data_IF_664577513538
#
_entry.id   IF_664577513538
#
_cell.length_a   1.000
_cell.length_b   1.000
_cell.length_c   1.000
_cell.angle_alpha   90.00
_cell.angle_beta   90.00
_cell.angle_gamma   90.00
#
_symmetry.space_group_name_H-M   'P 1'
#
loop_
_entity.id
_entity.type
_entity.pdbx_description
1 polymer ?
#
# COMPACT_ATOMS: atom_id res chain seq x y z
N UNK A 1 -1.94 -28.32 4.50
CA UNK A 1 -1.34 -26.84 5.14
C UNK A 1 0.17 -26.81 5.00
N UNK A 2 0.52 -25.55 4.85
CA UNK A 2 2.02 -25.69 4.01
C UNK A 2 2.60 -25.94 4.61
N UNK A 3 3.99 -26.81 4.34
CA UNK A 3 5.16 -27.11 5.26
C UNK A 3 6.26 -25.85 5.47
N UNK A 4 5.85 -24.51 5.71
CA UNK A 4 6.92 -23.48 4.82
C UNK A 4 7.52 -23.29 6.85
N UNK A 5 7.02 -24.39 7.63
CA UNK A 5 7.38 -23.75 9.00
C UNK A 5 8.87 -24.93 8.94
N UNK A 6 8.79 -26.10 8.43
CA UNK A 6 10.29 -26.75 8.51
C UNK A 6 11.82 -26.10 8.02
N UNK A 7 11.07 -24.77 7.34
CA UNK A 7 12.52 -24.13 6.45
C UNK A 7 12.52 -23.12 7.65
N UNK A 8 11.70 -22.50 8.23
CA UNK A 8 11.41 -21.26 9.10
C UNK A 8 12.20 -22.21 10.29
N UNK A 9 11.36 -22.71 11.05
CA UNK A 9 12.35 -23.56 12.28
C UNK A 9 13.60 -23.68 12.46
N UNK A 10 14.68 -23.77 11.98
CA UNK A 10 16.07 -24.15 11.65
C UNK A 10 16.90 -22.80 11.44
N UNK A 11 16.26 -21.47 10.89
CA UNK A 11 16.37 -20.29 10.60
C UNK A 11 16.11 -19.69 11.72
N UNK A 12 14.66 -19.67 12.63
CA UNK A 12 14.77 -19.19 13.90
C UNK A 12 16.08 -18.41 15.03
N UNK A 13 16.86 -19.48 15.28
CA UNK A 13 17.93 -18.96 16.07
C UNK A 13 18.77 -17.68 15.23
N UNK A 14 18.69 -17.47 13.97
CA UNK A 14 19.66 -15.96 13.30
C UNK A 14 18.58 -15.25 13.14
N UNK A 15 17.56 -15.11 12.90
CA UNK A 15 15.88 -14.89 12.36
C UNK A 15 15.34 -13.60 12.89
N UNK A 16 15.19 -14.56 14.97
CA UNK A 16 14.75 -13.98 15.68
C UNK A 16 15.61 -12.38 16.34
N UNK A 17 16.90 -12.76 16.36
CA UNK A 17 17.63 -11.50 17.00
C UNK A 17 17.77 -10.31 16.18
N UNK A 18 17.67 -10.70 14.52
CA UNK A 18 17.71 -10.11 14.24
C UNK A 18 17.02 -8.68 13.70
N UNK A 19 15.58 -9.50 14.07
CA UNK A 19 13.69 -9.25 13.82
C UNK A 19 13.84 -8.12 15.71
N UNK A 20 14.24 -8.57 16.38
CA UNK A 20 14.28 -7.74 17.70
C UNK A 20 15.36 -6.72 17.75
N UNK A 21 16.74 -6.97 16.88
CA UNK A 21 17.16 -5.67 16.72
C UNK A 21 16.97 -4.79 15.96
N UNK A 22 16.24 -4.77 14.67
CA UNK A 22 15.68 -3.94 13.78
C UNK A 22 14.41 -3.36 14.53
N UNK A 23 13.69 -3.97 15.07
CA UNK A 23 12.02 -3.67 16.01
C UNK A 23 12.91 -2.41 16.93
N UNK A 24 14.19 -2.87 17.89
CA UNK A 24 14.37 -2.54 18.31
C UNK A 24 15.14 -0.91 18.33
N UNK A 25 15.75 -0.69 16.66
CA UNK A 25 16.84 0.45 16.23
C UNK A 25 16.27 0.97 15.07
N UNK A 26 14.75 0.10 14.53
CA UNK A 26 14.58 0.96 13.56
C UNK A 26 13.75 2.47 14.14
N UNK A 27 14.22 3.68 13.05
CA UNK A 27 13.92 4.93 13.24
C UNK A 27 12.45 4.61 13.03
N UNK A 28 11.50 5.33 14.33
CA UNK A 28 10.08 5.68 13.93
C UNK A 28 9.37 6.88 13.30
N UNK A 29 8.68 7.21 12.20
CA UNK A 29 8.83 8.48 11.32
C UNK A 29 7.12 8.08 11.70
N UNK A 30 6.81 9.55 12.19
CA UNK A 30 5.82 9.88 12.60
C UNK A 30 4.12 9.57 11.21
N UNK A 31 3.12 9.69 11.31
CA UNK A 31 2.30 9.80 9.69
C UNK A 31 2.46 11.28 9.53
N UNK A 32 1.85 11.63 8.18
CA UNK A 32 2.04 12.39 8.05
C UNK A 32 0.97 13.38 8.58
N UNK A 33 1.58 14.94 8.04
CA UNK A 33 0.54 15.93 8.81
C UNK A 33 -1.00 15.60 8.41
N UNK A 34 -2.08 16.12 9.10
CA UNK A 34 -3.57 16.49 8.09
C UNK A 34 -2.91 17.87 7.43
N UNK A 35 -4.15 18.28 6.33
CA UNK A 35 -5.56 16.85 6.24
C UNK A 35 -5.10 15.69 5.68
N UNK A 36 -5.88 15.02 5.98
CA UNK A 36 -5.72 13.16 5.01
C UNK A 36 -6.95 13.41 4.52
N UNK A 37 -7.55 14.66 3.81
CA UNK A 37 -8.66 14.42 2.72
C UNK A 37 -8.38 16.17 1.91
N UNK A 38 -8.38 15.33 0.37
CA UNK A 38 -8.54 17.31 -0.26
C UNK A 38 -8.79 16.86 -1.34
N UNK A 39 -8.63 18.30 -2.52
CA UNK A 39 -9.31 18.36 -3.72
C UNK A 39 -8.19 18.67 -4.36
N UNK A 40 -7.62 18.13 -5.73
CA UNK A 40 -6.64 18.36 -6.53
C UNK A 40 -7.39 19.38 -7.64
N UNK A 41 -7.49 20.39 -7.92
CA UNK A 41 -8.66 20.70 -8.99
C UNK A 41 -7.43 21.33 -10.14
N UNK A 42 -7.20 21.42 -11.62
CA UNK A 42 -6.85 21.46 -12.48
C UNK A 42 -7.22 22.50 -12.94
N UNK A 43 -6.53 23.45 -13.17
CA UNK A 43 -6.26 25.52 -13.91
C UNK A 43 -7.43 25.01 -15.04
N UNK A 44 -8.47 26.04 -15.03
CA UNK A 44 -9.10 26.04 -15.79
C UNK A 44 -10.62 25.10 -15.92
N UNK A 45 -11.03 24.18 -15.40
CA UNK A 45 -11.60 23.34 -14.82
C UNK A 45 -12.30 23.33 -14.21
N UNK A 46 -13.90 23.97 -14.28
CA UNK A 46 -14.70 23.86 -13.41
C UNK A 46 -16.56 23.24 -13.71
N UNK A 47 -17.11 22.97 -13.03
CA UNK A 47 -18.60 22.21 -12.87
C UNK A 47 -18.54 20.88 -13.76
N UNK A 48 -17.27 19.79 -13.69
CA UNK A 48 -17.12 18.91 -14.24
C UNK A 48 -17.34 18.19 -12.48
N UNK A 49 -17.97 16.79 -12.20
CA UNK A 49 -18.07 16.11 -11.27
C UNK A 49 -16.88 15.53 -11.21
N UNK A 50 -16.03 15.76 -10.00
CA UNK A 50 -15.18 15.05 -9.16
C UNK A 50 -14.62 13.45 -8.94
N UNK A 51 -13.71 13.25 -9.39
CA UNK A 51 -13.22 11.81 -9.37
C UNK A 51 -12.79 11.52 -7.94
N UNK A 52 -13.73 10.50 -6.88
CA UNK A 52 -13.49 10.41 -5.38
C UNK A 52 -12.98 9.13 -5.50
N UNK A 53 -11.31 9.89 -5.21
CA UNK A 53 -10.14 8.46 -4.41
C UNK A 53 -10.32 8.44 -3.25
N UNK A 54 -10.39 6.91 -2.84
CA UNK A 54 -9.66 6.39 -1.51
C UNK A 54 -8.77 5.62 -1.36
N UNK A 55 -7.73 5.95 -0.84
CA UNK A 55 -6.83 4.81 -0.56
C UNK A 55 -6.56 4.34 1.02
N UNK A 56 -6.60 2.80 1.07
CA UNK A 56 -6.95 2.49 2.54
C UNK A 56 -5.85 1.66 2.23
N UNK A 57 -4.72 1.62 3.57
CA UNK A 57 -4.04 0.85 3.96
C UNK A 57 -3.08 0.89 5.00
N UNK A 58 -1.87 0.62 4.93
CA UNK A 58 -0.74 0.70 6.28
C UNK A 58 0.01 2.22 6.33
N UNK A 59 1.33 1.97 6.73
CA UNK A 59 1.82 3.09 6.86
C UNK A 59 2.30 4.25 5.69
N UNK A 60 2.19 3.28 4.32
CA UNK A 60 2.47 4.32 3.17
C UNK A 60 1.29 5.16 2.92
N UNK A 61 0.13 4.30 2.80
CA UNK A 61 -1.30 5.44 3.39
C UNK A 61 -1.52 6.66 4.50
N UNK A 62 -0.67 6.55 5.17
CA UNK A 62 -0.48 6.87 6.67
C UNK A 62 0.26 8.12 6.09
N UNK A 63 1.06 8.00 5.13
CA UNK A 63 2.25 9.25 4.50
C UNK A 63 3.08 9.22 5.26
N UNK A 64 3.44 7.45 6.09
CA UNK A 64 4.94 7.90 7.05
C UNK A 64 6.38 7.86 5.56
N UNK A 65 6.96 8.88 6.07
CA UNK A 65 8.09 9.51 5.31
C UNK A 65 8.15 10.84 4.79
N UNK A 66 7.05 11.42 4.78
CA UNK A 66 7.23 12.90 4.69
C UNK A 66 6.14 13.61 5.68
N UNK A 67 6.02 15.01 4.94
CA UNK A 67 5.87 15.56 6.08
C UNK A 67 3.98 16.20 6.28
N UNK A 68 3.92 15.90 5.17
CA UNK A 68 2.42 16.23 4.45
C UNK A 68 1.16 15.32 3.58
N UNK A 69 0.23 14.85 3.29
CA UNK A 69 -0.35 14.05 2.55
C UNK A 69 -0.65 14.52 1.76
N UNK A 70 -0.01 15.47 0.90
CA UNK A 70 0.17 16.05 -0.27
C UNK A 70 1.52 15.71 -0.68
N UNK A 71 2.45 15.08 0.13
CA UNK A 71 3.65 14.74 -0.48
C UNK A 71 3.50 12.92 -0.74
N UNK A 72 2.88 12.96 0.34
CA UNK A 72 2.19 11.07 0.35
C UNK A 72 1.63 10.43 -1.26
N UNK A 73 1.53 9.51 -0.71
CA UNK A 73 0.85 8.15 -1.99
C UNK A 73 -0.59 9.36 -2.63
N UNK A 74 -1.64 9.40 -1.34
CA UNK A 74 -2.38 9.75 -1.83
C UNK A 74 -2.98 11.07 -2.39
N UNK A 75 -1.60 12.32 -1.99
CA UNK A 75 -1.99 13.79 -2.67
C UNK A 75 -1.31 13.17 -3.61
N UNK A 76 -0.30 12.61 -3.91
CA UNK A 76 0.55 12.88 -5.31
C UNK A 76 -0.19 11.44 -6.37
N UNK A 77 -1.07 10.89 -6.23
CA UNK A 77 -2.16 9.62 -6.94
C UNK A 77 -2.92 10.79 -7.39
N UNK A 78 -3.95 11.80 -6.00
CA UNK A 78 -5.35 12.68 -6.60
C UNK A 78 -4.13 13.94 -7.88
N UNK A 79 -3.10 14.25 -7.73
CA UNK A 79 -2.35 15.55 -8.29
C UNK A 79 -2.25 14.85 -9.56
N UNK A 80 -1.81 13.88 -9.76
CA UNK A 80 -1.27 12.82 -11.13
C UNK A 80 -2.49 12.77 -11.67
N UNK A 81 -3.74 12.03 -11.44
CA UNK A 81 -5.14 11.72 -11.38
C UNK A 81 -5.54 13.04 -12.09
N UNK A 82 -5.81 13.99 -11.45
CA UNK A 82 -6.18 15.28 -11.72
C UNK A 82 -5.59 16.31 -13.13
N UNK A 83 -4.24 16.03 -12.98
CA UNK A 83 -3.41 16.43 -14.48
C UNK A 83 -4.24 15.77 -15.50
N UNK A 84 -4.08 14.09 -15.51
CA UNK A 84 -3.62 13.11 -16.57
C UNK A 84 -5.27 13.36 -16.99
N UNK A 85 -6.54 13.55 -16.03
CA UNK A 85 -7.73 13.03 -16.75
C UNK A 85 -8.42 14.64 -16.90
N UNK A 86 -7.66 15.85 -16.96
CA UNK A 86 -8.64 16.92 -16.62
C UNK A 86 -9.80 17.37 -15.77
N UNK A 87 -9.99 16.25 -14.58
CA UNK A 87 -11.31 16.49 -13.65
C UNK A 87 -10.46 16.89 -12.61
N UNK A 88 -11.42 17.56 -11.43
CA UNK A 88 -11.26 17.74 -10.45
C UNK A 88 -10.87 16.06 -9.21
N UNK A 89 -9.62 15.97 -8.44
CA UNK A 89 -10.10 14.87 -7.70
C UNK A 89 -9.99 15.11 -6.41
N UNK A 90 -11.29 14.96 -5.73
CA UNK A 90 -11.62 14.89 -3.92
C UNK A 90 -11.07 13.16 -4.44
N UNK A 91 -10.06 13.65 -2.51
CA UNK A 91 -9.24 11.74 -2.23
C UNK A 91 -9.35 11.74 -0.55
N UNK A 92 -9.60 10.80 0.13
CA UNK A 92 -9.50 10.71 1.19
C UNK A 92 -8.06 9.50 1.43
N UNK A 93 -7.19 9.66 2.28
CA UNK A 93 -6.38 8.57 2.94
C UNK A 93 -7.06 8.08 4.21
N UNK A 94 -7.42 6.36 4.14
CA UNK A 94 -7.82 6.27 5.20
C UNK A 94 -6.21 4.98 5.57
N UNK A 95 -5.13 5.46 6.38
CA UNK A 95 -3.94 4.06 6.45
C UNK A 95 -3.79 4.23 7.97
N UNK A 96 -3.33 3.44 8.22
CA UNK A 96 -2.52 3.42 9.73
C UNK A 96 -1.30 2.57 10.32
N UNK A 97 -0.46 3.14 10.29
CA UNK A 97 0.61 2.15 10.68
C UNK A 97 0.72 0.84 11.41
N UNK A 98 1.21 -0.01 11.08
CA UNK A 98 1.60 -1.43 11.37
C UNK A 98 -0.11 -2.08 11.33
N UNK A 99 -0.94 -1.66 10.58
CA UNK A 99 -1.81 -2.56 10.61
C UNK A 99 -1.71 -3.50 9.61
N UNK A 100 -2.27 -4.73 9.43
CA UNK A 100 -2.63 -5.94 8.60
C UNK A 100 -4.31 -5.79 7.87
N UNK A 101 -4.03 -7.16 7.13
CA UNK A 101 -5.09 -6.64 6.35
C UNK A 101 -6.61 -7.73 7.35
N UNK A 102 -6.70 -8.04 8.40
CA UNK A 102 -7.49 -7.65 9.16
C UNK A 102 -7.92 -6.83 9.86
N UNK A 103 -6.63 -5.96 10.66
CA UNK A 103 -7.49 -4.62 11.48
C UNK A 103 -7.74 -3.84 10.27
N UNK A 104 -7.20 -3.74 9.06
CA UNK A 104 -7.70 -3.26 8.16
C UNK A 104 -9.37 -3.45 7.45
N UNK A 105 -9.72 -4.24 8.03
CA UNK A 105 -10.96 -4.73 7.37
C UNK A 105 -12.23 -3.93 9.26
N UNK A 106 -11.21 -4.48 9.83
CA UNK A 106 -12.36 -4.82 11.09
C UNK A 106 -11.61 -2.58 11.64
N UNK A 107 -11.01 -2.30 11.19
CA UNK A 107 -11.12 -0.77 12.17
C UNK A 107 -11.10 -0.03 11.27
N UNK A 108 -10.11 0.04 9.84
CA UNK A 108 -10.43 1.14 8.59
C UNK A 108 -11.31 1.46 8.38
N UNK A 109 -11.95 0.28 7.41
CA UNK A 109 -13.15 0.33 6.33
C UNK A 109 -14.37 0.70 6.88
N UNK A 110 -14.80 0.26 8.47
CA UNK A 110 -15.45 1.13 8.93
C UNK A 110 -16.02 2.99 8.36
N UNK A 111 -14.64 3.41 8.74
CA UNK A 111 -14.83 4.85 8.76
C UNK A 111 -15.03 5.10 7.11
N UNK A 112 -15.28 4.81 6.28
CA UNK A 112 -15.23 4.84 4.56
C UNK A 112 -16.06 4.09 4.54
N UNK A 113 -16.44 2.84 4.85
CA UNK A 113 -18.09 2.49 4.29
C UNK A 113 -19.32 3.56 4.12
N UNK A 114 -20.19 3.11 3.45
CA UNK A 114 -21.66 4.06 3.12
C UNK A 114 -21.03 5.31 2.66
N UNK A 115 -19.68 5.88 2.14
CA UNK A 115 -19.36 6.59 0.94
C UNK A 115 -18.97 6.37 -0.24
N UNK A 116 -19.67 6.93 -1.40
CA UNK A 116 -19.39 6.51 -2.59
C UNK A 116 -17.91 6.91 -3.22
N UNK A 117 -17.11 5.74 -3.66
CA UNK A 117 -15.48 5.75 -4.03
C UNK A 117 -16.22 5.71 -5.82
N UNK A 118 -15.00 6.32 -6.74
CA UNK A 118 -14.95 5.97 -8.28
C UNK A 118 -13.95 4.56 -8.16
N UNK A 119 -12.58 5.59 -7.48
CA UNK A 119 -11.39 4.86 -7.41
C UNK A 119 -11.03 4.35 -6.13
N UNK A 120 -10.57 3.24 -5.55
CA UNK A 120 -10.18 2.93 -4.24
C UNK A 120 -8.49 2.13 -4.47
N UNK A 121 -7.71 2.68 -3.85
CA UNK A 121 -5.82 2.17 -4.18
C UNK A 121 -5.85 1.37 -2.75
N UNK A 122 -6.11 0.14 -3.00
CA UNK A 122 -5.79 -0.84 -1.50
C UNK A 122 -4.07 -1.60 -1.73
N UNK A 123 -3.63 -0.81 -0.19
CA UNK A 123 -2.12 -0.70 -0.22
C UNK A 123 -1.66 -1.95 1.30
N UNK A 124 -1.33 -2.74 1.03
CA UNK A 124 -0.93 -3.88 1.97
C UNK A 124 -0.12 -4.71 2.04
N UNK A 125 0.51 -5.33 2.82
CA UNK A 125 1.06 -6.73 2.73
C UNK A 125 2.52 -6.64 3.53
N UNK A 126 2.89 -5.32 3.73
CA UNK A 126 4.50 -5.20 4.72
C UNK A 126 4.18 -5.91 6.00
N UNK A 127 2.95 -5.59 6.79
CA UNK A 127 3.21 -5.84 8.10
C UNK A 127 2.56 -7.46 7.99
N UNK A 128 1.74 -7.57 7.26
CA UNK A 128 1.50 -9.42 7.62
C UNK A 128 2.58 -10.11 6.92
N UNK A 129 3.77 -10.00 5.86
CA UNK A 129 4.66 -10.51 5.49
C UNK A 129 5.60 -10.44 6.97
N UNK A 130 5.68 -8.98 7.54
CA UNK A 130 6.59 -9.18 8.79
C UNK A 130 6.22 -9.61 9.95
N UNK A 131 5.03 -9.61 10.38
CA UNK A 131 3.79 -10.21 11.40
C UNK A 131 4.02 -11.76 11.28
N UNK A 132 4.16 -12.57 9.91
CA UNK A 132 3.93 -13.91 9.50
C UNK A 132 2.61 -14.00 9.67
N UNK A 133 1.68 -13.44 9.41
CA UNK A 133 0.16 -13.77 9.21
C UNK A 133 0.26 -15.11 8.28
N UNK A 134 -0.43 -15.88 8.30
CA UNK A 134 -1.41 -17.03 8.03
C UNK A 134 -0.99 -17.00 6.67
N UNK A 135 -1.08 -17.40 5.38
CA UNK A 135 -1.30 -17.45 4.12
C UNK A 135 -2.77 -17.21 3.89
N UNK A 136 -3.49 -18.12 4.46
CA UNK A 136 -5.25 -18.48 4.22
C UNK A 136 -5.21 -17.11 5.23
N UNK A 137 -4.92 -16.51 6.06
CA UNK A 137 -5.95 -15.21 6.81
C UNK A 137 -5.43 -14.02 5.44
N UNK A 138 -4.22 -13.92 5.19
CA UNK A 138 -4.14 -13.19 4.28
C UNK A 138 -5.02 -13.14 3.11
N UNK A 139 -5.08 -14.29 2.59
CA UNK A 139 -5.98 -14.20 1.53
C UNK A 139 -7.66 -13.90 1.68
N UNK A 140 -7.97 -14.85 2.79
CA UNK A 140 -9.43 -14.56 3.47
C UNK A 140 -9.64 -13.35 3.69
N UNK A 141 -8.60 -12.41 4.52
CA UNK A 141 -9.30 -10.75 4.75
C UNK A 141 -8.91 -9.75 3.41
N UNK A 142 -8.05 -9.96 2.81
CA UNK A 142 -7.80 -9.19 1.28
C UNK A 142 -8.98 -9.40 0.52
N UNK A 143 -9.08 -10.87 0.70
CA UNK A 143 -10.50 -10.95 -0.45
C UNK A 143 -11.72 -10.61 -0.25
N UNK A 144 -12.22 -10.04 1.50
CA UNK A 144 -12.76 -9.70 2.02
C UNK A 144 -12.52 -7.96 1.94
N UNK A 145 -11.50 -7.58 2.06
CA UNK A 145 -11.75 -6.19 1.98
C UNK A 145 -12.06 -5.63 -0.05
N UNK A 146 -11.55 -6.03 -0.65
CA UNK A 146 -11.58 -6.46 -2.01
C UNK A 146 -12.91 -6.43 -2.70
N UNK A 147 -13.96 -7.36 -2.03
CA UNK A 147 -15.36 -7.55 -1.96
C UNK A 147 -15.71 -6.03 -1.41
N UNK A 148 -15.74 -5.78 -0.58
CA UNK A 148 -16.33 -4.72 0.48
C UNK A 148 -16.22 -3.45 -0.28
N UNK A 149 -15.07 -3.30 -0.47
CA UNK A 149 -14.66 -1.65 -1.67
C UNK A 149 -15.18 -1.81 -2.50
N UNK A 150 -15.08 -3.24 -3.49
CA UNK A 150 -16.35 -2.96 -4.94
C UNK A 150 -17.39 -2.61 -4.66
N UNK A 151 -18.32 -3.11 -3.56
CA UNK A 151 -19.59 -3.31 -3.10
C UNK A 151 -20.06 -2.15 -4.05
N UNK A 152 -20.21 -0.99 -3.99
CA UNK A 152 -20.17 0.25 -3.98
C UNK A 152 -20.12 0.88 -5.78
N UNK A 153 -19.46 -0.40 -6.26
CA UNK A 153 -19.16 -0.07 -8.18
C UNK A 153 -17.76 0.83 -8.07
N UNK A 154 -17.00 0.91 -6.96
CA UNK A 154 -16.06 1.34 -7.36
C UNK A 154 -14.63 0.69 -8.13
N UNK A 155 -13.96 0.98 -8.53
CA UNK A 155 -13.04 0.45 -9.32
C UNK A 155 -11.67 0.21 -8.50
N UNK A 156 -11.44 -0.95 -8.07
CA UNK A 156 -10.28 -1.68 -6.74
C UNK A 156 -9.74 -1.58 -7.69
N UNK A 157 -7.83 -1.17 -7.06
CA UNK A 157 -6.42 -1.27 -7.46
C UNK A 157 -6.37 -1.85 -6.32
N UNK A 158 -5.32 -3.05 -6.48
CA UNK A 158 -4.21 -3.26 -5.39
C UNK A 158 -2.84 -2.78 -6.21
N UNK A 159 -2.26 -2.30 -5.10
CA UNK A 159 -0.45 -2.50 -5.23
C UNK A 159 -0.49 -3.24 -4.94
N UNK A 160 1.20 -3.99 -5.58
CA UNK A 160 1.73 -5.39 -5.46
C UNK A 160 2.53 -4.95 -3.70
N UNK A 161 2.63 -6.09 -3.12
CA UNK A 161 3.21 -6.53 -2.12
C UNK A 161 4.53 -5.67 -2.68
N UNK A 162 5.29 -4.81 -1.84
CA UNK A 162 6.08 -4.76 -2.03
C UNK A 162 7.89 -5.37 -1.87
N UNK A 163 8.82 -5.70 -2.63
CA UNK A 163 10.17 -6.78 -2.89
C UNK A 163 10.45 -6.58 -1.59
N UNK A 164 10.22 -7.00 -0.11
CA UNK A 164 11.05 -6.43 1.50
C UNK A 164 12.53 -7.00 0.98
N UNK A 165 12.54 -8.00 0.18
CA UNK A 165 14.72 -8.40 -0.01
C UNK A 165 15.19 -7.67 -0.47
N UNK A 166 14.62 -6.19 -1.52
CA UNK A 166 15.51 -5.21 -1.57
C UNK A 166 15.60 -3.73 -0.56
N UNK A 167 14.86 -4.44 0.73
CA UNK A 167 14.88 -3.27 1.82
C UNK A 167 16.27 -2.94 2.19
N UNK A 168 17.20 -2.28 2.03
CA UNK A 168 18.54 -2.26 2.57
C UNK A 168 18.71 -1.63 4.36
N UNK A 169 17.55 -1.65 4.47
CA UNK A 169 17.17 -1.26 6.37
C UNK A 169 17.23 -2.38 6.69
N UNK A 170 17.10 -3.98 6.16
CA UNK A 170 17.02 -5.35 6.51
C UNK A 170 18.49 -5.77 6.82
N UNK A 171 18.53 -6.58 7.62
CA UNK A 171 20.04 -7.08 7.44
C UNK A 171 19.82 -8.13 6.73
N UNK A 172 20.74 -9.06 6.62
CA UNK A 172 20.84 -10.40 6.13
C UNK A 172 21.07 -11.43 6.66
N UNK A 173 20.22 -12.88 7.11
CA UNK A 173 19.57 -13.21 6.37
C UNK A 173 18.09 -12.96 6.46
N UNK A 174 17.62 -11.89 7.19
CA UNK A 174 16.21 -11.58 7.68
C UNK A 174 15.79 -11.11 6.52
N UNK A 175 16.30 -10.04 5.66
CA UNK A 175 16.00 -9.36 4.52
C UNK A 175 15.43 -10.47 3.27
N UNK A 176 16.89 -11.17 3.29
CA UNK A 176 15.92 -12.63 1.98
C UNK A 176 14.97 -13.26 2.38
N UNK A 177 14.75 -13.67 3.78
CA UNK A 177 13.54 -14.40 4.49
C UNK A 177 12.20 -13.61 4.30
N UNK A 178 12.08 -12.15 4.50
CA UNK A 178 10.91 -11.36 4.17
C UNK A 178 10.84 -11.23 2.68
N UNK A 179 11.76 -10.88 2.02
CA UNK A 179 11.49 -10.87 0.72
C UNK A 179 10.67 -12.39 -0.07
N UNK A 180 10.93 -13.34 0.13
CA UNK A 180 10.56 -14.99 0.00
C UNK A 180 9.14 -14.59 0.39
N UNK A 181 8.99 -14.29 1.62
CA UNK A 181 7.77 -14.16 1.67
C UNK A 181 6.97 -13.31 1.37
N UNK A 182 7.22 -12.32 1.43
CA UNK A 182 6.43 -10.93 0.58
C UNK A 182 6.23 -11.37 -1.00
N UNK A 183 7.10 -12.05 -1.41
CA UNK A 183 6.41 -12.38 -2.72
C UNK A 183 5.75 -13.85 -2.96
N UNK A 184 5.66 -14.41 -1.81
CA UNK A 184 4.16 -15.71 -1.74
C UNK A 184 3.03 -14.92 -1.75
N UNK A 185 2.93 -13.49 -0.88
CA UNK A 185 1.68 -12.98 -0.30
C UNK A 185 1.76 -12.11 -1.53
N UNK A 186 2.36 -11.60 -2.33
CA UNK A 186 2.47 -10.95 -3.87
C UNK A 186 1.41 -12.14 -4.51
N UNK A 187 2.29 -13.04 -4.95
CA UNK A 187 1.61 -14.41 -5.81
C UNK A 187 -0.12 -14.71 -5.06
N UNK A 188 -0.26 -14.82 -4.12
CA UNK A 188 -1.20 -15.02 -3.32
C UNK A 188 -2.32 -13.83 -3.87
N UNK A 189 -1.87 -12.39 -3.44
CA UNK A 189 -2.70 -11.05 -4.08
C UNK A 189 -2.96 -11.25 -5.33
N UNK A 190 -2.28 -11.29 -6.40
CA UNK A 190 -2.33 -11.42 -7.83
C UNK A 190 -3.54 -12.51 -8.31
N UNK A 191 -3.33 -14.04 -7.34
CA UNK A 191 -4.25 -15.02 -7.83
C UNK A 191 -5.46 -14.15 -7.24
N UNK A 192 -6.21 -13.67 -6.16
CA UNK A 192 -7.15 -13.58 -5.83
C UNK A 192 -7.61 -12.07 -6.63
N UNK A 193 -6.81 -11.31 -7.10
CA UNK A 193 -6.97 -9.94 -7.94
C UNK A 193 -7.90 -10.54 -9.03
N UNK A 194 -7.06 -11.78 -9.84
CA UNK A 194 -7.37 -12.24 -10.91
C UNK A 194 -8.94 -13.07 -11.17
N UNK A 195 -9.43 -13.27 -9.87
CA UNK A 195 -10.75 -14.00 -9.93
C UNK A 195 -11.62 -12.89 -9.20
N UNK A 196 -11.22 -11.97 -9.43
CA UNK A 196 -12.15 -10.65 -8.86
C UNK A 196 -12.58 -9.15 -9.70
N UNK A 197 -13.57 -8.40 -9.34
CA UNK A 197 -13.46 -7.44 -10.40
C UNK A 197 -12.20 -5.77 -10.08
N UNK A 198 -11.39 -6.17 -9.64
CA UNK A 198 -10.09 -5.53 -8.86
C UNK A 198 -9.35 -5.62 -9.94
N UNK A 199 -7.80 -4.84 -9.99
CA UNK A 199 -7.18 -4.65 -11.02
C UNK A 199 -6.08 -4.36 -10.18
N UNK A 200 -4.63 -5.26 -10.82
CA UNK A 200 -3.20 -5.61 -9.59
C UNK A 200 -2.77 -4.16 -10.48
N UNK A 201 -1.86 -3.51 -9.71
CA UNK A 201 -0.93 -2.51 -10.03
C UNK A 201 0.55 -3.43 -9.37
N UNK A 202 1.21 -3.16 -10.60
CA UNK A 202 3.12 -3.50 -10.43
C UNK A 202 3.45 -2.19 -9.78
N UNK A 203 4.58 -2.19 -8.83
CA UNK A 203 5.15 -1.32 -8.02
C UNK A 203 7.02 -1.34 -9.04
N UNK A 204 6.69 -0.27 -9.66
CA UNK A 204 7.69 0.17 -10.86
C UNK A 204 8.82 1.25 -9.98
N UNK A 205 9.00 1.07 -8.98
CA UNK A 205 9.91 1.92 -7.94
C UNK A 205 11.51 1.72 -7.68
N UNK A 206 12.33 1.79 -8.48
CA UNK A 206 13.62 1.54 -7.82
C UNK A 206 14.09 1.82 -6.55
N UNK A 207 13.82 0.12 -5.78
CA UNK A 207 14.80 0.51 -4.36
C UNK A 207 16.27 1.28 -3.91
N UNK A 208 16.08 2.29 -4.86
CA UNK A 208 17.16 3.18 -4.55
C UNK A 208 17.59 4.32 -2.88
N UNK A 209 18.56 4.63 -2.81
CA UNK A 209 18.46 5.92 -1.15
C UNK A 209 17.58 6.79 -1.54
N UNK A 210 17.42 6.90 -2.63
CA UNK A 210 16.98 9.21 -2.57
C UNK A 210 15.00 8.31 -3.09
N UNK A 211 14.93 7.60 -3.14
CA UNK A 211 13.35 7.08 -3.32
C UNK A 211 12.62 6.55 -1.68
N UNK A 212 13.97 6.32 -0.57
CA UNK A 212 13.74 5.83 0.63
C UNK A 212 13.71 7.12 1.23
N UNK A 213 12.74 7.75 1.86
CA UNK A 213 12.58 8.05 3.31
C UNK A 213 13.88 7.98 4.29
N UNK A 214 14.49 8.67 5.66
CA UNK A 214 15.71 9.05 6.34
C UNK A 214 15.72 7.51 7.07
N UNK A 215 14.70 6.57 6.67
CA UNK A 215 14.70 5.24 7.78
C UNK A 215 15.42 4.36 6.79
N UNK A 216 14.94 4.90 5.59
CA UNK A 216 15.67 3.78 4.02
C UNK A 216 14.81 2.52 4.08
N UNK A 217 13.57 2.48 4.41
CA UNK A 217 12.26 1.55 4.42
C UNK A 217 11.22 2.30 3.93
N UNK A 218 10.33 3.55 4.21
CA UNK A 218 9.38 4.10 3.87
C UNK A 218 9.98 4.70 2.88
N UNK A 219 9.00 5.15 1.75
CA UNK A 219 8.79 6.08 0.20
C UNK A 219 9.26 7.55 0.83
N UNK A 220 10.24 7.99 0.05
CA UNK A 220 10.62 9.73 -0.06
C UNK A 220 9.17 9.95 -0.65
N UNK A 221 9.12 11.55 -0.55
CA UNK A 221 8.06 12.23 -1.30
C UNK A 221 8.42 11.82 -3.18
N UNK A 222 9.86 11.78 -3.23
CA UNK A 222 10.22 11.40 -4.55
C UNK A 222 9.88 9.90 -4.94
N UNK A 223 10.09 8.90 -4.23
CA UNK A 223 9.39 7.62 -4.01
C UNK A 223 8.22 7.49 -4.06
N UNK A 224 6.81 8.42 -3.36
CA UNK A 224 5.32 8.43 -3.55
C UNK A 224 5.23 8.75 -5.29
N UNK A 225 5.80 9.98 -5.43
CA UNK A 225 5.41 10.74 -6.73
C UNK A 225 5.79 9.59 -7.98
N UNK A 226 7.04 8.88 -7.96
CA UNK A 226 6.64 7.79 -8.66
C UNK A 226 5.84 6.40 -8.58
N UNK A 227 5.98 6.45 -7.31
CA UNK A 227 4.54 5.42 -7.64
C UNK A 227 3.02 5.64 -7.56
N UNK A 228 2.55 6.74 -7.39
CA UNK A 228 1.49 7.63 -8.26
C UNK A 228 1.31 7.47 -9.48
N UNK A 229 2.70 7.93 -10.21
CA UNK A 229 2.80 7.83 -11.37
C UNK A 229 2.36 6.37 -12.09
N UNK A 230 3.24 5.59 -11.34
CA UNK A 230 2.72 4.07 -11.52
C UNK A 230 1.59 3.34 -11.87
N UNK A 231 0.60 3.90 -10.73
CA UNK A 231 -0.69 3.74 -10.45
C UNK A 231 -1.04 4.62 -11.67
N UNK A 232 -1.06 5.70 -11.68
CA UNK A 232 -2.11 6.35 -13.16
C UNK A 232 -1.83 5.67 -14.15
N UNK A 233 -0.83 5.49 -15.04
CA UNK A 233 -0.64 5.01 -16.27
C UNK A 233 -1.17 3.69 -16.26
N UNK A 234 -0.79 2.83 -15.35
CA UNK A 234 -2.12 1.67 -15.54
C UNK A 234 -3.18 1.70 -15.21
N UNK A 235 -3.76 2.31 -14.80
CA UNK A 235 -5.14 2.76 -14.42
C UNK A 235 -5.64 3.44 -15.92
N UNK A 236 -5.07 4.32 -16.25
CA UNK A 236 -5.19 4.61 -17.55
C UNK A 236 -5.47 3.52 -18.62
N UNK A 237 -4.93 2.39 -18.42
CA UNK A 237 -5.07 1.04 -19.54
C UNK A 237 -5.12 0.22 -19.13
N UNK A 238 -6.79 0.65 -18.33
CA UNK A 238 -7.71 -0.22 -18.14
C UNK A 238 -9.04 0.50 -18.67
N UNK A 239 -8.89 2.05 -18.72
CA UNK A 239 -9.85 2.45 -19.33
C UNK A 239 -10.00 2.90 -20.84
N UNK A 240 -8.85 2.17 -21.44
CA UNK A 240 -8.48 2.26 -22.67
C UNK A 240 -9.09 1.22 -23.59
#
# INVERSE_FOLDING_TARGET
MSRWWYLAAPALPLLLPQALWVKRTALRLPDAAQPWQGCEQPEGVWNVEPLRLLLVGESTVAGVGVDSQAEALAGQLARQLAQATGRAVEWRACGRNGVRAAECRSELLPAVSGQRWDLVVLVLGVNDTTHLTPRWRWRTEVSALITALGASGAQVLVSAVPPLGQFRALPQPLRAWFGLRAGLLDADLRRLVAHSGAAYCTLDIPFQAHYLARDGYHPSAEGYRLWAGSIVRQWLALES
#
